data_IF_223662328921
#
_entry.id   IF_223662328921
#
_cell.length_a   1.000
_cell.length_b   1.000
_cell.length_c   1.000
_cell.angle_alpha   90.00
_cell.angle_beta   90.00
_cell.angle_gamma   90.00
#
_symmetry.space_group_name_H-M   'P 1'
#
loop_
_entity.id
_entity.type
_entity.pdbx_description
1 polymer ?
#
# COMPACT_ATOMS: atom_id res chain seq x y z
N UNK A 1 45.96 19.54 -5.47
CA UNK A 1 44.72 18.91 -5.70
C UNK A 1 44.32 17.82 -5.19
N UNK A 2 42.85 17.77 -4.41
CA UNK A 2 42.63 16.76 -3.70
C UNK A 2 41.26 16.04 -4.63
N UNK A 3 41.18 14.82 -4.61
CA UNK A 3 40.03 14.69 -5.95
C UNK A 3 38.61 14.48 -5.05
N UNK A 4 37.66 13.76 -6.62
CA UNK A 4 36.18 14.18 -6.06
C UNK A 4 35.30 13.27 -5.21
N UNK A 5 34.37 13.88 -4.57
CA UNK A 5 33.44 12.75 -4.55
C UNK A 5 32.78 11.73 -4.46
N UNK A 6 32.11 11.52 -2.98
CA UNK A 6 31.29 10.43 -2.84
C UNK A 6 29.52 10.89 -2.18
N UNK A 7 29.07 10.81 -2.51
CA UNK A 7 27.75 11.43 -2.35
C UNK A 7 27.04 10.55 -2.26
N UNK A 8 27.33 9.43 -1.03
CA UNK A 8 26.76 8.62 -0.68
C UNK A 8 25.92 9.39 0.30
N UNK A 9 24.23 9.35 -0.03
CA UNK A 9 23.19 9.84 0.99
C UNK A 9 22.73 9.01 1.56
N UNK A 10 22.63 8.19 2.90
CA UNK A 10 22.43 7.16 3.00
C UNK A 10 20.74 7.35 3.67
N UNK A 11 19.90 6.96 2.15
CA UNK A 11 18.82 6.53 2.07
C UNK A 11 18.25 5.03 3.22
N UNK A 12 18.35 5.41 4.09
CA UNK A 12 17.96 4.61 5.35
C UNK A 12 17.52 6.01 6.28
N UNK A 13 16.73 6.35 6.17
CA UNK A 13 15.44 7.05 6.93
C UNK A 13 14.60 6.84 6.18
N UNK A 14 14.18 5.59 6.55
CA UNK A 14 12.47 4.97 6.50
C UNK A 14 11.95 5.30 7.45
N UNK A 15 11.27 6.63 7.52
CA UNK A 15 10.68 7.22 8.61
C UNK A 15 9.32 5.99 9.18
N UNK A 16 9.70 5.42 10.51
CA UNK A 16 9.16 4.92 10.87
C UNK A 16 8.59 5.33 12.54
N UNK A 17 7.81 6.68 12.34
CA UNK A 17 7.94 7.48 13.55
C UNK A 17 6.41 8.31 13.34
N UNK A 18 5.51 7.73 12.73
CA UNK A 18 4.23 8.57 12.78
C UNK A 18 3.15 7.89 13.59
N UNK A 19 3.02 6.89 13.97
CA UNK A 19 2.29 5.71 14.92
C UNK A 19 1.74 6.17 16.27
N UNK A 20 2.46 7.07 16.74
CA UNK A 20 2.27 7.62 18.01
C UNK A 20 1.26 9.26 17.90
N UNK A 21 0.48 9.44 16.98
CA UNK A 21 -0.39 10.94 17.38
C UNK A 21 -2.06 10.83 16.75
N UNK A 22 -2.18 9.55 16.92
CA UNK A 22 -3.69 9.34 15.68
C UNK A 22 -5.02 8.22 16.56
N UNK A 23 -4.52 8.00 17.28
CA UNK A 23 -5.33 6.67 18.11
C UNK A 23 -5.77 7.40 19.54
N UNK A 24 -6.45 8.67 19.03
CA UNK A 24 -7.04 9.82 20.25
C UNK A 24 -8.85 9.94 20.72
N UNK A 25 -9.38 9.21 19.65
CA UNK A 25 -10.78 9.60 19.61
C UNK A 25 -11.24 8.12 19.78
N UNK A 26 -12.76 7.80 20.99
CA UNK A 26 -12.91 6.30 21.27
C UNK A 26 -14.05 6.15 21.02
N UNK A 27 -14.96 6.63 20.18
CA UNK A 27 -16.41 5.73 20.20
C UNK A 27 -17.26 5.31 18.70
N UNK A 28 -16.53 6.57 17.43
CA UNK A 28 -16.70 5.89 15.89
C UNK A 28 -15.85 5.61 15.28
N UNK A 29 -14.24 5.33 16.26
CA UNK A 29 -13.20 5.30 15.40
C UNK A 29 -12.34 4.16 15.92
N UNK A 30 -13.25 2.68 16.18
CA UNK A 30 -12.87 1.79 16.29
C UNK A 30 -12.54 0.99 14.86
N UNK A 31 -13.91 1.09 14.07
CA UNK A 31 -13.64 0.52 12.84
C UNK A 31 -12.37 1.36 11.83
N UNK A 32 -12.53 2.81 12.36
CA UNK A 32 -11.54 3.59 11.12
C UNK A 32 -10.39 3.74 11.68
N UNK A 33 -9.89 3.32 13.31
CA UNK A 33 -8.79 2.74 13.58
C UNK A 33 -8.18 1.32 12.95
N UNK A 34 -9.14 0.58 13.57
CA UNK A 34 -9.24 -0.95 12.88
C UNK A 34 -8.73 -0.76 11.35
N UNK A 35 -9.46 0.14 11.06
CA UNK A 35 -9.16 0.07 8.82
C UNK A 35 -7.66 0.97 8.40
N UNK A 36 -7.08 2.08 9.47
CA UNK A 36 -5.95 2.81 9.58
C UNK A 36 -4.96 1.61 10.13
N UNK A 37 -5.40 0.43 10.70
CA UNK A 37 -4.27 -0.50 10.97
C UNK A 37 -4.09 -1.33 10.20
N UNK A 38 -5.06 -1.93 9.56
CA UNK A 38 -5.43 -3.10 8.59
C UNK A 38 -5.03 -2.46 7.02
N UNK A 39 -5.32 -1.73 6.58
CA UNK A 39 -5.12 -0.96 5.97
C UNK A 39 -3.39 -1.09 5.11
N UNK A 40 -2.88 -0.55 6.18
CA UNK A 40 -1.43 -0.45 5.67
C UNK A 40 -0.85 -2.44 5.65
N UNK A 41 -1.38 -2.49 6.49
CA UNK A 41 -0.83 -4.16 6.91
C UNK A 41 -0.79 -4.91 5.93
N UNK A 42 -2.02 -5.11 4.54
CA UNK A 42 -2.32 -5.25 3.69
C UNK A 42 -1.54 -4.81 1.89
N UNK A 43 -1.17 -3.51 2.53
CA UNK A 43 -0.58 -3.01 1.52
C UNK A 43 1.21 -3.48 1.78
N UNK A 44 1.45 -3.87 3.32
CA UNK A 44 2.66 -4.45 3.15
C UNK A 44 2.83 -5.87 2.90
N UNK A 45 1.64 -6.51 2.82
CA UNK A 45 1.30 -7.85 2.65
C UNK A 45 1.70 -8.37 1.53
N UNK A 46 1.23 -7.46 0.00
CA UNK A 46 1.41 -7.39 -1.00
C UNK A 46 3.02 -7.12 -1.21
N UNK A 47 3.34 -5.89 -0.78
CA UNK A 47 4.83 -5.71 -1.13
C UNK A 47 5.64 -6.47 -0.72
N UNK A 48 5.86 -7.86 0.20
CA UNK A 48 5.92 -9.00 0.39
C UNK A 48 5.89 -10.14 -0.57
N UNK A 49 4.49 -10.23 -1.11
CA UNK A 49 4.36 -11.47 -2.43
C UNK A 49 4.39 -10.39 -3.57
N UNK A 50 4.79 -9.17 -4.14
CA UNK A 50 4.91 -8.67 -5.18
C UNK A 50 6.73 -9.02 -5.38
N UNK A 51 7.04 -9.62 -4.49
CA UNK A 51 9.12 -9.77 -4.47
C UNK A 51 8.92 -11.07 -4.80
N UNK A 52 8.40 -12.27 -4.05
CA UNK A 52 8.42 -13.84 -4.52
C UNK A 52 7.66 -13.90 -5.61
N UNK A 53 6.51 -13.37 -6.50
CA UNK A 53 5.66 -13.38 -7.62
C UNK A 53 6.83 -12.73 -9.02
N UNK A 54 8.09 -12.36 -8.83
CA UNK A 54 8.65 -11.82 -9.47
C UNK A 54 8.29 -12.42 -10.76
N UNK A 55 8.61 -13.93 -10.88
CA UNK A 55 8.64 -14.55 -11.82
C UNK A 55 7.44 -15.51 -12.06
N UNK A 56 6.35 -15.28 -11.40
CA UNK A 56 5.14 -16.03 -11.51
C UNK A 56 3.79 -15.10 -11.49
N UNK A 57 3.55 -14.48 -13.10
CA UNK A 57 2.73 -13.89 -13.48
C UNK A 57 1.12 -14.34 -13.26
N UNK A 58 0.83 -15.07 -12.97
CA UNK A 58 -0.26 -15.91 -12.37
C UNK A 58 -0.49 -15.47 -10.79
N UNK A 59 0.56 -16.04 -10.06
CA UNK A 59 0.64 -15.74 -8.57
C UNK A 59 0.51 -14.53 -8.48
N UNK A 60 1.27 -13.87 -9.50
CA UNK A 60 1.07 -12.17 -8.86
C UNK A 60 -0.27 -11.52 -9.41
N UNK A 61 -0.68 -12.15 -10.40
CA UNK A 61 -2.24 -11.60 -10.34
C UNK A 61 -3.37 -11.96 -9.76
N UNK A 62 -3.30 -13.00 -9.11
CA UNK A 62 -4.00 -13.84 -7.80
C UNK A 62 -3.87 -12.57 -6.84
N UNK A 63 -2.52 -12.27 -6.51
CA UNK A 63 -1.88 -11.87 -5.19
C UNK A 63 -2.73 -10.20 -4.78
N UNK A 64 -2.22 -9.27 -6.33
CA UNK A 64 -2.55 -8.09 -6.59
C UNK A 64 -4.52 -7.84 -6.53
N UNK A 65 -5.04 -9.15 -7.54
CA UNK A 65 -6.56 -9.12 -7.18
C UNK A 65 -7.24 -9.60 -5.31
N UNK A 66 -6.50 -10.26 -4.75
CA UNK A 66 -6.42 -10.69 -3.19
C UNK A 66 -6.86 -9.52 -2.45
N UNK A 67 -5.84 -8.20 -2.89
CA UNK A 67 -5.75 -7.24 -2.33
C UNK A 67 -6.29 -6.45 -2.30
N UNK A 68 -6.84 -6.12 -3.86
CA UNK A 68 -7.89 -5.11 -4.56
C UNK A 68 -9.16 -5.57 -3.49
N UNK A 69 -9.49 -7.50 -3.73
CA UNK A 69 -10.53 -7.11 -2.56
C UNK A 69 -10.71 -7.21 -0.97
N UNK A 70 -10.16 -7.65 -0.34
CA UNK A 70 -9.23 -7.02 0.74
C UNK A 70 -9.34 -5.74 1.08
N UNK A 71 -9.27 -4.26 0.28
CA UNK A 71 -9.26 -3.14 0.41
C UNK A 71 -10.11 -2.94 0.43
N UNK A 72 -11.24 -3.60 -0.45
CA UNK A 72 -12.92 -3.63 -0.51
C UNK A 72 -13.24 -3.44 0.71
N UNK A 73 -13.05 -4.43 1.08
CA UNK A 73 -13.85 -5.39 2.49
C UNK A 73 -13.46 -4.00 3.53
N UNK A 74 -12.33 -3.50 3.45
CA UNK A 74 -12.01 -2.23 4.75
C UNK A 74 -12.55 -1.60 4.12
N UNK A 75 -12.25 -0.86 3.33
CA UNK A 75 -13.58 0.29 2.99
C UNK A 75 -14.97 0.36 3.01
N UNK A 76 -15.76 -0.90 3.37
CA UNK A 76 -16.87 -0.80 3.26
C UNK A 76 -17.07 -0.79 5.19
N UNK A 77 -16.21 -1.20 5.61
CA UNK A 77 -16.10 -1.50 6.97
C UNK A 77 -15.81 0.05 7.78
N UNK A 78 -14.68 0.55 7.27
CA UNK A 78 -14.09 2.14 7.60
C UNK A 78 -15.08 2.84 7.98
N UNK A 79 -16.16 3.03 7.21
CA UNK A 79 -17.57 3.91 7.03
C UNK A 79 -16.96 5.35 7.33
N UNK A 80 -15.84 5.23 6.39
CA UNK A 80 -15.35 6.52 5.67
C UNK A 80 -15.07 6.83 4.38
N UNK A 81 -15.46 7.56 4.16
CA UNK A 81 -16.11 7.90 2.47
C UNK A 81 -14.39 8.43 1.96
N UNK A 82 -13.40 8.72 2.64
CA UNK A 82 -12.27 9.46 2.25
C UNK A 82 -11.26 7.92 1.89
N UNK A 83 -11.43 6.86 3.62
CA UNK A 83 -11.20 5.93 3.39
C UNK A 83 -11.90 4.87 2.01
N UNK A 84 -12.79 5.01 1.85
CA UNK A 84 -13.43 4.18 0.89
C UNK A 84 -13.31 4.37 -0.60
N UNK A 85 -13.13 5.74 -0.56
CA UNK A 85 -12.65 6.41 -1.99
C UNK A 85 -11.25 5.94 -2.39
N UNK A 86 -10.11 5.80 -1.13
CA UNK A 86 -8.83 5.55 -1.16
C UNK A 86 -8.68 4.11 -1.45
N UNK A 87 -9.22 3.45 -0.90
CA UNK A 87 -9.55 1.55 -0.55
C UNK A 87 -9.65 1.30 -2.08
N UNK A 88 -10.90 1.80 -2.49
CA UNK A 88 -11.58 1.86 -4.05
C UNK A 88 -10.50 1.96 -5.27
N UNK A 89 -10.51 3.06 -4.91
CA UNK A 89 -9.23 3.76 -6.09
C UNK A 89 -8.07 2.70 -6.42
N UNK A 90 -7.64 2.40 -5.44
CA UNK A 90 -6.85 1.13 -5.04
C UNK A 90 -6.95 -0.16 -5.82
N UNK A 91 -7.72 -0.31 -5.31
CA UNK A 91 -8.81 -1.92 -5.71
C UNK A 91 -9.10 -1.64 -7.30
N UNK A 92 -9.50 -0.95 -8.11
CA UNK A 92 -9.44 -0.60 -9.06
C UNK A 92 -8.32 -0.36 -10.16
N UNK A 93 -7.14 0.00 -9.46
CA UNK A 93 -6.14 0.12 -9.86
C UNK A 93 -5.07 -1.69 -9.78
N UNK A 94 -5.24 -1.69 -8.77
CA UNK A 94 -4.79 -3.59 -8.36
C UNK A 94 -5.23 -4.20 -9.60
N UNK A 95 -6.72 -3.81 -9.70
CA UNK A 95 -7.38 -5.11 -10.39
C UNK A 95 -7.50 -4.92 -11.69
N UNK A 96 -7.18 -3.95 -12.20
CA UNK A 96 -6.92 -3.10 -14.07
C UNK A 96 -5.31 -3.60 -13.90
N UNK A 97 -4.44 -3.72 -13.77
CA UNK A 97 -2.93 -4.29 -13.80
C UNK A 97 -3.19 -6.13 -14.15
N UNK A 98 -3.13 -5.84 -16.08
CA UNK A 98 -2.90 -6.89 -16.28
C UNK A 98 -1.53 -7.65 -16.04
N UNK A 99 -1.30 -8.98 -15.78
CA UNK A 99 0.44 -9.51 -15.95
C UNK A 99 0.67 -10.43 -16.79
N UNK A 100 0.35 -10.48 -17.98
CA UNK A 100 0.33 -11.44 -19.24
C UNK A 100 1.66 -12.30 -18.90
N UNK A 101 2.72 -11.50 -18.73
CA UNK A 101 4.42 -12.29 -18.72
C UNK A 101 5.03 -11.63 -17.52
N UNK A 102 6.30 -12.21 -17.22
CA UNK A 102 7.27 -11.99 -16.40
C UNK A 102 8.19 -10.90 -16.51
N UNK A 103 7.98 -9.83 -17.69
CA UNK A 103 8.14 -8.36 -17.65
C UNK A 103 6.93 -7.65 -16.66
N UNK A 104 5.84 -7.98 -17.38
CA UNK A 104 4.60 -7.19 -16.97
C UNK A 104 4.60 -7.72 -15.13
N UNK A 105 5.03 -8.49 -14.75
CA UNK A 105 5.37 -8.75 -13.08
C UNK A 105 5.98 -7.69 -12.52
N UNK A 106 7.26 -7.08 -12.93
CA UNK A 106 7.97 -5.70 -12.51
C UNK A 106 7.28 -4.50 -13.02
N UNK A 107 6.60 -4.03 -13.64
CA UNK A 107 6.21 -3.11 -13.90
C UNK A 107 4.48 -3.40 -12.84
N UNK A 108 4.16 -4.06 -13.02
CA UNK A 108 2.61 -4.65 -12.12
C UNK A 108 3.06 -4.71 -10.56
N UNK A 109 4.52 -5.19 -10.21
CA UNK A 109 4.87 -4.54 -8.89
C UNK A 109 5.10 -3.04 -8.82
N UNK A 110 6.38 -2.66 -9.62
CA UNK A 110 6.39 -1.41 -9.01
C UNK A 110 4.83 -0.57 -9.26
N UNK A 111 3.77 -0.24 -10.09
CA UNK A 111 2.79 0.36 -9.98
C UNK A 111 1.67 -0.21 -8.75
N UNK A 112 2.21 -0.88 -8.40
CA UNK A 112 1.16 -1.45 -6.99
C UNK A 112 2.11 -1.21 -5.98
N UNK A 113 3.56 -0.76 -6.31
CA UNK A 113 3.90 -0.24 -4.70
C UNK A 113 3.41 1.33 -4.75
N UNK A 114 3.82 1.75 -6.07
CA UNK A 114 3.71 3.17 -6.49
C UNK A 114 2.06 3.65 -5.33
N UNK A 115 1.32 2.93 -6.28
CA UNK A 115 -0.02 3.39 -5.96
C UNK A 115 -0.54 2.56 -4.24
N UNK A 116 0.62 1.71 -4.09
CA UNK A 116 0.11 1.38 -2.34
C UNK A 116 0.75 2.14 -1.63
N UNK A 117 1.81 3.41 -1.88
CA UNK A 117 2.27 4.61 -1.40
C UNK A 117 1.51 5.58 -0.88
N UNK A 118 0.76 5.67 -2.33
CA UNK A 118 0.03 7.07 -2.65
C UNK A 118 -1.68 6.79 -1.84
N UNK A 119 -1.66 5.28 -1.55
CA UNK A 119 -3.05 4.96 -0.61
C UNK A 119 -2.29 5.18 0.39
N UNK A 120 -1.39 4.50 1.37
CA UNK A 120 -0.63 5.12 2.91
C UNK A 120 -0.76 6.35 3.69
N UNK A 121 -0.67 7.19 2.34
CA UNK A 121 -0.48 8.84 2.19
C UNK A 121 -1.63 9.04 2.48
N UNK A 122 -2.63 8.81 2.08
CA UNK A 122 -4.33 8.92 1.79
C UNK A 122 -4.62 8.33 3.41
N UNK A 123 -4.36 7.24 3.52
CA UNK A 123 -4.91 6.82 4.84
C UNK A 123 -4.36 7.55 6.22
N UNK A 124 -2.74 7.80 6.17
CA UNK A 124 -2.15 8.97 7.04
C UNK A 124 -2.87 10.01 7.12
N UNK A 125 -3.85 10.64 6.30
CA UNK A 125 -4.08 11.84 6.26
C UNK A 125 -5.44 11.83 6.90
N UNK A 126 -6.17 10.72 6.57
CA UNK A 126 -7.45 10.15 6.89
C UNK A 126 -7.64 9.64 8.14
N UNK A 127 -6.06 9.65 8.80
CA UNK A 127 -6.00 8.82 10.12
C UNK A 127 -5.52 9.87 11.22
N UNK A 128 -4.95 10.98 10.74
CA UNK A 128 -4.39 12.12 11.41
C UNK A 128 -5.49 13.15 11.59
#
# INVERSE_FOLDING_TARGET
MPHLKSRYVPLAVFAVCVFAAGCGEVNSTIDKAQACLEAPKIIAELGTKLTDFANDPQAMEKALDETATKLNTVADDAANTTLKEASDNLAATLSGISVDNVNDTVDAAQKATAEGAAYLEQVAQACS
#
